data_IF_129552427682
#
_entry.id   IF_129552427682
#
_cell.length_a   1.000
_cell.length_b   1.000
_cell.length_c   1.000
_cell.angle_alpha   90.00
_cell.angle_beta   90.00
_cell.angle_gamma   90.00
#
_symmetry.space_group_name_H-M   'P 1'
#
loop_
_entity.id
_entity.type
_entity.pdbx_description
1 polymer ?
#
# COMPACT_ATOMS: atom_id res chain seq x y z
N UNK A 1 27.27 5.31 -40.69
CA UNK A 1 26.85 5.29 -38.90
C UNK A 1 28.31 4.93 -38.38
N UNK A 2 28.91 5.75 -37.46
CA UNK A 2 30.53 5.38 -36.67
C UNK A 2 30.13 3.93 -36.26
N UNK A 3 31.32 3.03 -36.37
CA UNK A 3 31.18 1.48 -35.76
C UNK A 3 31.44 1.79 -34.50
N UNK A 4 31.56 0.82 -33.39
CA UNK A 4 31.34 0.90 -32.00
C UNK A 4 32.70 1.33 -31.53
N UNK A 5 33.95 1.09 -32.50
CA UNK A 5 35.33 1.66 -32.29
C UNK A 5 35.80 3.15 -32.12
N UNK A 6 34.92 3.25 -33.35
CA UNK A 6 34.69 4.61 -33.43
C UNK A 6 34.34 5.97 -32.83
N UNK A 7 33.01 5.10 -32.08
CA UNK A 7 32.25 6.30 -31.46
C UNK A 7 33.01 5.96 -29.89
N UNK A 8 33.94 5.08 -29.57
CA UNK A 8 34.23 4.69 -28.18
C UNK A 8 35.60 5.76 -28.61
N UNK A 9 36.65 5.65 -29.18
CA UNK A 9 37.29 6.63 -29.59
C UNK A 9 37.48 8.00 -29.46
N UNK A 10 36.07 8.77 -30.05
CA UNK A 10 35.23 9.88 -29.90
C UNK A 10 35.10 10.42 -28.30
N UNK A 11 34.46 9.45 -27.59
CA UNK A 11 34.41 9.74 -26.55
C UNK A 11 35.15 9.37 -25.83
N UNK A 12 36.32 8.75 -25.50
CA UNK A 12 38.03 8.53 -25.30
C UNK A 12 38.85 9.89 -25.58
N UNK A 13 38.78 10.27 -27.01
CA UNK A 13 39.53 11.56 -26.85
C UNK A 13 38.99 13.13 -25.80
N UNK A 14 37.38 12.96 -25.66
CA UNK A 14 37.15 14.25 -24.52
C UNK A 14 37.14 13.77 -22.99
N UNK A 15 36.88 12.39 -22.98
CA UNK A 15 36.63 11.68 -21.09
C UNK A 15 37.56 10.77 -20.88
N UNK A 16 37.85 10.97 -19.47
CA UNK A 16 38.18 9.51 -19.06
C UNK A 16 37.12 8.83 -18.49
N UNK A 17 36.26 7.48 -19.09
CA UNK A 17 35.74 6.48 -18.49
C UNK A 17 36.14 5.58 -18.20
N UNK A 18 35.64 5.07 -16.42
CA UNK A 18 36.15 3.76 -16.52
C UNK A 18 35.46 2.31 -17.17
N UNK A 19 35.67 1.49 -16.63
CA UNK A 19 35.52 0.36 -17.85
C UNK A 19 33.74 0.36 -18.00
N UNK A 20 33.38 0.34 -16.66
CA UNK A 20 31.73 0.55 -16.52
C UNK A 20 31.00 1.13 -17.17
N UNK A 21 31.53 2.55 -17.26
CA UNK A 21 31.16 3.68 -18.17
C UNK A 21 30.99 3.51 -19.43
N UNK A 22 32.33 3.11 -20.15
CA UNK A 22 32.65 2.66 -21.17
C UNK A 22 31.89 1.52 -21.92
N UNK A 23 31.92 0.52 -21.32
CA UNK A 23 31.18 -0.54 -21.97
C UNK A 23 29.96 -0.54 -21.84
N UNK A 24 28.91 0.45 -20.89
CA UNK A 24 27.44 0.03 -20.88
C UNK A 24 27.48 0.96 -22.14
N UNK A 25 28.08 1.75 -22.56
CA UNK A 25 27.11 2.45 -24.07
C UNK A 25 27.45 1.99 -24.87
N UNK A 26 27.43 0.53 -25.15
CA UNK A 26 27.40 -0.50 -25.93
C UNK A 26 26.72 -1.76 -25.40
N UNK A 27 26.49 -1.77 -24.00
CA UNK A 27 25.37 -3.16 -23.15
C UNK A 27 24.24 -3.61 -23.90
N UNK A 28 23.92 -3.58 -25.19
CA UNK A 28 22.46 -3.90 -25.81
C UNK A 28 23.33 -4.44 -27.05
N UNK A 29 24.68 -4.58 -27.18
CA UNK A 29 25.33 -5.65 -28.00
C UNK A 29 26.16 -6.51 -27.27
N UNK A 30 25.86 -7.76 -27.55
CA UNK A 30 26.31 -9.51 -26.87
C UNK A 30 25.68 -9.52 -25.86
N UNK A 31 25.88 -10.71 -25.32
CA UNK A 31 25.13 -11.19 -24.16
C UNK A 31 26.32 -11.84 -23.49
N UNK A 32 26.24 -12.20 -22.29
CA UNK A 32 26.76 -12.88 -21.63
C UNK A 32 28.03 -12.26 -20.83
N UNK A 33 28.39 -10.95 -20.62
CA UNK A 33 29.39 -10.39 -20.50
C UNK A 33 28.79 -8.94 -19.79
N UNK A 34 29.37 -8.97 -18.76
CA UNK A 34 29.33 -7.70 -18.07
C UNK A 34 29.91 -6.83 -18.68
N UNK A 35 29.63 -5.13 -18.01
CA UNK A 35 29.55 -4.03 -18.93
C UNK A 35 31.22 -3.71 -18.69
N UNK A 36 31.60 -4.05 -17.43
CA UNK A 36 33.21 -3.74 -16.80
C UNK A 36 34.45 -4.84 -18.06
N UNK A 37 33.91 -5.76 -18.46
CA UNK A 37 34.15 -6.58 -19.30
C UNK A 37 34.40 -6.12 -20.54
N UNK A 38 33.26 -5.40 -21.02
CA UNK A 38 32.57 -5.00 -22.21
C UNK A 38 33.88 -3.61 -22.72
N UNK A 39 33.70 -3.29 -21.56
CA UNK A 39 34.50 -1.65 -21.79
C UNK A 39 36.25 -1.54 -21.65
N UNK A 40 36.67 -2.66 -21.18
CA UNK A 40 38.30 -3.34 -21.01
C UNK A 40 38.50 -3.84 -22.21
N UNK A 41 37.65 -4.41 -22.72
CA UNK A 41 38.07 -4.89 -23.77
C UNK A 41 37.65 -3.77 -24.95
N UNK A 42 36.93 -3.02 -25.42
CA UNK A 42 37.36 -2.04 -26.27
C UNK A 42 38.00 -1.05 -25.84
N UNK A 43 38.76 -0.68 -24.76
CA UNK A 43 39.81 -0.17 -24.51
C UNK A 43 41.10 -0.92 -24.93
N UNK A 44 41.38 -2.20 -24.66
CA UNK A 44 42.16 -2.73 -25.22
C UNK A 44 42.45 -2.83 -26.86
N UNK A 45 41.60 -2.82 -27.55
CA UNK A 45 41.58 -2.98 -28.92
C UNK A 45 42.12 -1.74 -29.39
N UNK A 46 41.52 -0.42 -28.95
CA UNK A 46 41.73 0.71 -28.93
C UNK A 46 43.40 1.43 -28.65
N UNK A 47 43.43 0.51 -27.72
CA UNK A 47 45.15 0.45 -26.98
C UNK A 47 45.13 0.28 -28.27
N UNK A 48 45.15 -0.82 -28.77
CA UNK A 48 46.31 -1.50 -29.80
C UNK A 48 46.44 -1.09 -30.73
N UNK A 49 45.34 -0.17 -31.21
CA UNK A 49 45.41 0.47 -32.77
C UNK A 49 46.29 2.15 -32.51
N UNK A 50 46.21 2.41 -31.08
CA UNK A 50 46.66 3.65 -30.66
C UNK A 50 48.35 3.46 -30.75
N UNK A 51 48.79 2.35 -30.15
CA UNK A 51 50.19 1.96 -30.48
C UNK A 51 50.50 1.70 -31.46
N UNK A 52 49.82 0.82 -32.82
CA UNK A 52 50.31 0.85 -34.20
C UNK A 52 49.85 2.49 -34.86
N UNK A 53 49.09 3.33 -34.46
CA UNK A 53 49.18 4.78 -35.34
C UNK A 53 48.80 5.48 -34.34
N UNK A 54 49.31 6.31 -33.50
CA UNK A 54 48.98 7.58 -33.29
C UNK A 54 47.48 8.50 -33.02
N UNK A 55 46.80 8.84 -32.63
CA UNK A 55 45.11 9.77 -33.26
C UNK A 55 45.06 10.61 -31.55
N UNK A 56 43.91 11.18 -31.80
CA UNK A 56 43.79 12.27 -30.13
C UNK A 56 42.88 11.40 -29.69
N UNK A 57 43.33 11.88 -28.26
CA UNK A 57 43.17 10.27 -26.97
C UNK A 57 43.35 11.04 -25.58
N UNK A 58 42.48 11.14 -24.70
CA UNK A 58 42.83 11.32 -23.38
C UNK A 58 44.03 10.04 -22.97
N UNK A 59 45.15 10.11 -22.75
CA UNK A 59 46.27 9.65 -22.01
C UNK A 59 45.71 8.60 -20.70
N UNK A 60 45.08 8.89 -20.26
CA UNK A 60 43.88 8.33 -18.62
C UNK A 60 43.68 6.96 -19.16
N UNK A 61 42.87 7.36 -20.20
CA UNK A 61 42.24 6.13 -20.82
C UNK A 61 43.28 5.12 -21.09
N UNK A 62 44.48 4.90 -20.97
CA UNK A 62 45.23 3.47 -21.01
C UNK A 62 45.96 3.38 -19.57
N UNK A 63 45.42 4.02 -17.89
CA UNK A 63 45.41 3.64 -17.21
C UNK A 63 45.46 2.01 -17.11
N UNK A 64 47.02 1.74 -16.56
CA UNK A 64 47.08 0.59 -15.96
C UNK A 64 47.50 -0.43 -17.33
N UNK A 65 47.81 -0.22 -18.79
CA UNK A 65 48.10 -0.43 -20.23
C UNK A 65 49.60 -0.37 -20.42
N UNK A 66 50.50 -1.52 -20.57
CA UNK A 66 51.72 -1.42 -21.03
C UNK A 66 51.78 -1.27 -22.23
N UNK A 67 52.56 -0.20 -22.95
CA UNK A 67 53.00 -0.67 -23.94
C UNK A 67 54.04 -0.81 -24.12
N UNK A 68 54.79 -1.35 -25.57
CA UNK A 68 55.97 -1.84 -26.13
C UNK A 68 57.07 -1.11 -25.94
N UNK A 69 56.63 -0.06 -26.68
CA UNK A 69 57.74 1.33 -26.75
C UNK A 69 57.11 1.94 -26.13
N UNK A 70 56.77 2.00 -24.92
CA UNK A 70 56.30 3.18 -23.94
C UNK A 70 56.17 2.85 -22.74
N UNK A 71 56.56 3.27 -21.63
CA UNK A 71 55.93 3.22 -20.11
C UNK A 71 54.79 4.50 -20.22
N UNK A 72 53.48 4.18 -20.02
CA UNK A 72 52.44 4.91 -19.78
C UNK A 72 52.12 5.17 -18.09
N UNK A 73 53.05 6.30 -17.95
CA UNK A 73 53.25 6.42 -16.14
C UNK A 73 51.47 7.24 -16.01
N UNK A 74 50.37 7.07 -15.68
CA UNK A 74 48.80 7.72 -15.63
C UNK A 74 48.59 6.98 -14.24
N UNK A 75 48.43 7.94 -13.13
CA UNK A 75 47.98 7.86 -12.11
C UNK A 75 46.65 7.35 -12.25
N UNK A 76 45.79 6.45 -11.20
CA UNK A 76 44.38 6.46 -11.75
C UNK A 76 43.37 7.40 -11.46
N UNK A 77 42.92 7.40 -12.63
CA UNK A 77 41.74 8.60 -12.81
C UNK A 77 40.42 8.53 -12.47
N UNK A 78 39.73 9.53 -12.11
CA UNK A 78 38.53 9.76 -11.86
C UNK A 78 37.36 9.82 -13.13
N UNK A 79 36.60 8.33 -12.71
CA UNK A 79 35.54 8.63 -13.89
C UNK A 79 34.77 9.86 -14.06
N UNK A 80 35.04 10.62 -15.55
CA UNK A 80 33.87 10.99 -15.75
C UNK A 80 32.56 11.32 -15.35
N UNK A 81 32.00 10.49 -15.60
CA UNK A 81 30.78 9.96 -15.50
C UNK A 81 30.65 9.81 -14.00
N UNK A 82 30.81 8.40 -13.54
CA UNK A 82 30.39 7.56 -12.62
C UNK A 82 31.03 8.00 -11.17
N UNK A 83 32.17 8.86 -11.43
CA UNK A 83 33.22 9.12 -10.52
C UNK A 83 33.49 7.79 -9.33
N UNK A 84 33.78 6.63 -9.94
CA UNK A 84 34.17 5.49 -9.79
C UNK A 84 33.50 4.55 -8.67
N UNK A 85 31.65 5.13 -8.73
CA UNK A 85 31.01 4.53 -7.52
C UNK A 85 30.71 2.96 -8.18
N UNK A 86 31.09 2.60 -9.06
CA UNK A 86 30.73 1.24 -9.05
C UNK A 86 32.33 0.44 -8.49
N UNK A 87 33.33 0.67 -7.59
CA UNK A 87 34.56 0.89 -6.41
C UNK A 87 33.42 0.59 -5.04
N UNK A 88 32.57 1.43 -5.02
CA UNK A 88 31.63 1.17 -3.58
C UNK A 88 30.89 -0.15 -3.95
N UNK A 89 30.74 -0.99 -4.53
CA UNK A 89 29.53 -1.56 -4.66
C UNK A 89 29.01 -2.80 -3.38
N UNK A 90 30.24 -3.19 -3.37
CA UNK A 90 30.72 -3.37 -1.80
C UNK A 90 30.65 -3.01 -0.31
N UNK A 91 30.58 -1.93 -0.09
CA UNK A 91 30.42 -1.00 0.57
C UNK A 91 28.87 -0.52 0.69
N UNK A 92 28.23 -0.77 -0.28
CA UNK A 92 26.83 -0.83 -0.45
C UNK A 92 25.67 -1.55 -0.13
N UNK A 93 26.28 -2.48 -0.51
CA UNK A 93 26.62 -4.00 -0.40
C UNK A 93 26.17 -4.32 1.67
N UNK A 94 27.22 -4.43 1.95
CA UNK A 94 27.31 -4.56 3.29
C UNK A 94 26.11 -3.58 4.52
N UNK A 95 26.23 -2.48 3.63
CA UNK A 95 25.17 -1.21 4.67
C UNK A 95 23.94 -1.88 4.70
N UNK A 96 23.84 -2.28 3.27
CA UNK A 96 22.41 -2.50 2.93
C UNK A 96 21.91 -3.80 3.83
N UNK A 97 22.76 -4.80 3.73
CA UNK A 97 22.55 -6.09 4.45
C UNK A 97 22.14 -6.29 6.02
N UNK A 98 23.29 -5.05 6.54
CA UNK A 98 23.18 -4.79 7.75
C UNK A 98 21.77 -3.93 8.43
N UNK A 99 21.41 -3.41 7.39
CA UNK A 99 19.93 -2.56 7.53
C UNK A 99 19.26 -4.14 7.49
N UNK A 100 19.13 -4.76 6.72
CA UNK A 100 18.33 -5.92 6.46
C UNK A 100 18.25 -6.81 7.44
N UNK A 101 18.82 -6.82 8.09
CA UNK A 101 18.90 -7.97 9.50
C UNK A 101 17.98 -8.63 10.47
N UNK A 102 17.10 -7.12 10.16
CA UNK A 102 15.77 -7.64 11.34
C UNK A 102 14.22 -7.92 10.76
N UNK A 103 14.81 -8.12 9.34
CA UNK A 103 13.45 -8.46 8.32
C UNK A 103 13.39 -9.62 8.21
N UNK A 104 12.28 -10.17 7.58
CA UNK A 104 11.88 -11.81 7.14
C UNK A 104 11.53 -11.07 5.71
N UNK A 105 12.02 -11.61 4.49
CA UNK A 105 12.18 -11.45 3.11
C UNK A 105 11.75 -13.19 2.47
N UNK A 106 11.12 -12.97 1.67
CA UNK A 106 11.65 -13.83 0.80
C UNK A 106 12.45 -13.17 -1.08
N UNK A 107 11.47 -12.29 -1.17
CA UNK A 107 11.46 -11.16 -2.40
C UNK A 107 11.86 -9.91 -2.21
N UNK A 108 13.24 -9.12 -3.02
CA UNK A 108 13.34 -7.88 -3.00
C UNK A 108 13.62 -6.92 -4.40
N UNK A 109 13.69 -6.11 -4.64
CA UNK A 109 13.95 -4.77 -5.72
C UNK A 109 14.82 -3.81 -5.10
N UNK A 110 16.01 -3.61 -6.27
CA UNK A 110 16.61 -2.72 -6.04
C UNK A 110 16.54 -1.45 -6.68
N UNK A 111 16.27 -0.35 -5.68
CA UNK A 111 15.99 1.13 -6.46
C UNK A 111 17.27 2.13 -6.30
N UNK A 112 17.65 2.68 -6.82
CA UNK A 112 18.35 3.39 -7.33
C UNK A 112 18.24 5.28 -7.36
N UNK A 113 18.31 6.06 -6.66
CA UNK A 113 18.17 7.57 -6.57
C UNK A 113 19.70 7.77 -7.02
N UNK A 114 19.72 8.48 -8.00
CA UNK A 114 21.03 8.97 -8.78
C UNK A 114 20.94 10.48 -8.60
N UNK A 115 22.28 11.20 -8.12
CA UNK A 115 22.65 12.65 -7.97
C UNK A 115 22.78 12.88 -9.58
N UNK A 116 22.03 14.23 -9.61
CA UNK A 116 21.66 15.32 -11.03
C UNK A 116 22.88 15.03 -11.50
N UNK A 117 23.93 15.39 -11.03
CA UNK A 117 24.91 15.97 -11.92
C UNK A 117 25.56 14.36 -12.43
N UNK A 118 25.92 13.56 -11.71
CA UNK A 118 25.78 12.17 -12.72
C UNK A 118 24.83 11.61 -13.78
N UNK A 119 23.81 12.31 -14.12
CA UNK A 119 22.72 12.11 -14.80
C UNK A 119 22.97 13.31 -15.80
N UNK A 120 23.52 14.43 -15.67
CA UNK A 120 24.14 15.06 -16.29
C UNK A 120 25.19 14.65 -17.33
N UNK A 121 26.13 14.48 -16.53
CA UNK A 121 27.51 13.86 -17.17
C UNK A 121 27.17 12.21 -18.24
N UNK A 122 26.63 11.84 -17.60
CA UNK A 122 26.09 10.36 -18.12
C UNK A 122 25.40 11.05 -19.82
N UNK A 123 24.45 11.98 -19.98
CA UNK A 123 23.67 12.49 -21.18
C UNK A 123 24.61 13.21 -21.98
N UNK A 124 25.61 13.87 -21.32
CA UNK A 124 26.62 14.65 -22.30
C UNK A 124 27.79 13.89 -22.82
N UNK A 125 28.26 12.54 -22.37
CA UNK A 125 28.69 11.40 -23.15
C UNK A 125 28.13 11.02 -24.30
N UNK A 126 26.81 10.55 -23.46
CA UNK A 126 25.58 9.88 -24.57
C UNK A 126 25.00 10.69 -25.73
N UNK A 127 25.40 11.94 -25.70
CA UNK A 127 25.39 13.25 -26.55
C UNK A 127 26.73 12.74 -27.89
N UNK A 128 27.76 12.29 -27.73
CA UNK A 128 28.79 12.13 -28.44
C UNK A 128 28.50 10.74 -29.06
N UNK A 129 28.19 9.70 -28.31
CA UNK A 129 28.33 8.34 -28.71
C UNK A 129 27.47 7.25 -29.25
N UNK A 130 25.95 8.31 -29.49
CA UNK A 130 24.60 7.80 -29.06
C UNK A 130 24.08 7.14 -28.15
N UNK A 131 22.92 7.39 -28.25
CA UNK A 131 22.19 5.92 -26.95
C UNK A 131 21.35 4.81 -27.38
N UNK A 132 21.65 4.60 -28.77
CA UNK A 132 20.87 3.30 -29.61
C UNK A 132 21.44 1.82 -28.78
N UNK A 133 22.90 1.83 -28.17
CA UNK A 133 23.08 0.68 -27.25
C UNK A 133 23.30 0.55 -26.15
N UNK A 134 23.35 2.02 -25.36
CA UNK A 134 23.75 2.24 -24.18
C UNK A 134 22.67 1.81 -23.41
N UNK A 135 23.63 1.70 -22.02
CA UNK A 135 22.85 1.32 -20.54
C UNK A 135 22.24 1.99 -19.76
N UNK A 136 21.48 2.52 -19.52
CA UNK A 136 21.71 3.87 -17.72
C UNK A 136 22.80 3.23 -16.92
N UNK A 137 23.06 4.08 -16.15
CA UNK A 137 24.18 4.02 -15.07
C UNK A 137 23.36 3.37 -13.90
N UNK A 138 22.03 3.75 -13.59
CA UNK A 138 21.24 2.97 -12.68
C UNK A 138 20.88 1.95 -12.95
N UNK A 139 20.64 1.21 -14.09
CA UNK A 139 19.85 0.20 -14.10
C UNK A 139 21.30 -0.59 -13.90
N UNK A 140 22.68 -0.28 -14.47
CA UNK A 140 23.91 -1.07 -14.15
C UNK A 140 24.03 -1.53 -12.72
N UNK A 141 23.77 -0.38 -12.09
CA UNK A 141 24.30 -0.08 -10.67
C UNK A 141 22.73 -0.93 -9.60
N UNK A 142 21.83 -0.88 -10.07
CA UNK A 142 21.00 -1.54 -9.80
C UNK A 142 20.64 -2.91 -9.98
N UNK A 143 21.53 -3.62 -10.91
CA UNK A 143 21.80 -5.10 -11.57
C UNK A 143 22.54 -5.68 -10.34
N UNK A 144 23.81 -4.88 -10.70
CA UNK A 144 25.36 -5.18 -9.57
C UNK A 144 25.54 -5.18 -8.39
N UNK A 145 24.39 -4.59 -7.70
CA UNK A 145 23.99 -4.48 -6.61
C UNK A 145 23.29 -5.27 -6.08
N UNK A 146 22.20 -5.63 -6.93
CA UNK A 146 21.13 -7.16 -6.61
C UNK A 146 21.59 -8.13 -7.34
N UNK A 147 22.70 -8.34 -7.48
CA UNK A 147 23.00 -10.03 -7.96
C UNK A 147 24.15 -10.02 -6.53
N UNK A 148 24.35 -9.32 -5.63
CA UNK A 148 25.67 -9.34 -4.78
C UNK A 148 24.53 -9.50 -3.35
N UNK A 149 22.98 -8.86 -3.81
CA UNK A 149 22.50 -8.72 -2.47
C UNK A 149 22.14 -10.58 -2.77
N UNK A 150 21.60 -10.94 -3.65
CA UNK A 150 20.76 -12.21 -4.36
C UNK A 150 21.57 -13.40 -3.53
N UNK A 151 23.33 -13.00 -4.35
CA UNK A 151 24.31 -14.43 -3.60
C UNK A 151 24.15 -14.20 -2.46
N UNK A 152 24.22 -12.91 -1.05
CA UNK A 152 24.72 -13.24 0.01
C UNK A 152 23.72 -13.50 0.87
N UNK A 153 22.28 -13.16 0.16
CA UNK A 153 21.04 -13.50 0.99
C UNK A 153 20.41 -14.97 0.74
N UNK A 154 20.58 -15.58 -0.87
CA UNK A 154 19.81 -16.15 -1.07
C UNK A 154 18.26 -15.96 -1.50
N UNK A 155 17.80 -14.90 -1.47
CA UNK A 155 16.60 -14.12 -1.70
C UNK A 155 16.07 -13.95 -2.28
N UNK A 156 15.54 -13.94 -3.70
CA UNK A 156 15.24 -14.26 -5.12
C UNK A 156 14.51 -12.35 -5.61
N UNK A 157 15.34 -12.18 -6.83
CA UNK A 157 15.03 -10.62 -6.92
C UNK A 157 13.23 -10.91 -7.41
N UNK A 158 12.31 -9.64 -7.53
CA UNK A 158 11.49 -9.60 -7.92
C UNK A 158 11.04 -7.79 -8.64
N UNK A 159 10.66 -7.48 -9.28
CA UNK A 159 10.23 -6.57 -9.93
C UNK A 159 8.59 -6.02 -9.70
N UNK A 160 8.23 -6.81 -10.10
CA UNK A 160 6.54 -6.60 -9.51
C UNK A 160 5.82 -6.55 -8.08
N UNK A 161 6.15 -7.72 -7.34
CA UNK A 161 5.78 -7.50 -5.85
C UNK A 161 6.84 -8.18 -4.89
N UNK A 162 7.84 -7.01 -4.61
CA UNK A 162 9.09 -7.22 -3.93
C UNK A 162 8.41 -7.24 -2.35
N UNK A 163 8.95 -8.15 -1.43
CA UNK A 163 8.62 -7.86 0.15
C UNK A 163 9.27 -6.50 0.47
N UNK A 164 10.71 -6.26 0.04
CA UNK A 164 11.10 -5.08 0.34
C UNK A 164 11.72 -4.27 -1.08
N UNK A 165 11.41 -2.97 -0.96
CA UNK A 165 12.41 -2.53 -1.84
C UNK A 165 13.80 -1.63 -1.34
N UNK A 166 14.54 -1.54 -1.63
CA UNK A 166 16.26 -1.30 -1.43
C UNK A 166 16.54 0.03 -1.95
N UNK A 167 16.20 0.98 -1.69
CA UNK A 167 16.54 2.52 -2.07
C UNK A 167 17.87 2.64 -1.99
N UNK A 168 18.56 3.00 -2.64
CA UNK A 168 20.13 3.81 -2.56
C UNK A 168 19.77 4.65 -2.85
N UNK A 169 19.84 6.04 -1.99
CA UNK A 169 19.89 7.56 -2.19
C UNK A 169 21.24 8.15 -2.28
N UNK A 170 21.74 7.66 -3.32
CA UNK A 170 23.41 8.03 -4.14
C UNK A 170 23.50 9.82 -3.40
N UNK A 171 22.30 10.40 -3.75
CA UNK A 171 22.57 11.49 -3.44
C UNK A 171 22.62 12.39 -2.25
N UNK A 172 22.01 12.02 -1.40
CA UNK A 172 21.83 12.22 0.09
C UNK A 172 22.83 10.97 1.15
N UNK A 173 23.07 9.36 0.00
CA UNK A 173 24.45 8.96 0.68
C UNK A 173 23.05 7.93 1.89
N UNK A 174 22.04 7.64 1.71
CA UNK A 174 21.31 6.72 2.63
C UNK A 174 20.56 5.78 2.18
N UNK A 175 20.52 4.96 2.60
CA UNK A 175 19.55 3.64 2.30
C UNK A 175 18.32 3.77 3.05
N UNK A 176 17.11 3.89 2.00
CA UNK A 176 15.81 3.55 2.71
C UNK A 176 15.13 2.23 2.43
N UNK A 177 14.34 1.90 3.18
CA UNK A 177 13.66 0.52 2.97
C UNK A 177 12.07 0.77 2.40
N UNK A 178 11.61 0.60 1.69
CA UNK A 178 10.22 0.52 1.65
C UNK A 178 9.56 -1.11 1.91
N UNK A 179 9.28 -1.30 2.79
CA UNK A 179 8.33 -2.63 2.79
C UNK A 179 7.75 -2.53 2.74
N UNK A 180 6.92 -3.79 2.09
CA UNK A 180 5.82 -4.02 1.49
C UNK A 180 4.52 -4.05 2.57
N UNK A 181 3.60 -3.62 3.23
CA UNK A 181 2.72 -4.11 3.94
C UNK A 181 1.86 -5.63 3.66
N UNK A 182 1.68 -5.84 5.03
CA UNK A 182 0.12 -7.20 4.69
C UNK A 182 -0.97 -6.90 4.71
N UNK A 183 -1.71 -7.20 4.22
CA UNK A 183 -3.15 -7.35 4.62
C UNK A 183 -4.09 -8.48 4.81
N UNK A 184 -4.87 -8.40 5.95
CA UNK A 184 -5.63 -9.55 6.55
C UNK A 184 -7.01 -9.33 6.10
N UNK A 185 -7.56 -9.90 5.47
CA UNK A 185 -9.46 -9.86 5.37
C UNK A 185 -10.01 -10.44 6.43
N UNK A 186 -11.08 -10.63 6.98
CA UNK A 186 -11.34 -10.99 7.88
C UNK A 186 -13.36 -10.12 7.76
N UNK A 187 -14.12 -10.79 9.11
CA UNK A 187 -15.48 -9.82 9.61
C UNK A 187 -15.12 -10.13 10.88
N UNK A 188 -15.86 -9.26 11.49
CA UNK A 188 -15.80 -8.63 12.64
C UNK A 188 -17.38 -8.11 13.08
N UNK A 189 -17.74 -8.99 14.37
CA UNK A 189 -18.96 -8.48 15.02
C UNK A 189 -18.64 -7.91 15.98
N UNK A 190 -19.14 -6.34 16.26
CA UNK A 190 -19.31 -5.69 17.68
C UNK A 190 -20.03 -5.99 18.84
N UNK A 191 -19.96 -6.70 20.19
CA UNK A 191 -20.75 -6.87 20.88
C UNK A 191 -20.83 -6.20 21.99
N UNK A 192 -20.29 -5.29 22.15
CA UNK A 192 -20.46 -4.19 23.57
C UNK A 192 -20.91 -2.09 22.34
N UNK A 193 -21.59 -1.66 23.06
CA UNK A 193 -21.57 -0.39 23.10
C UNK A 193 -20.81 0.16 23.55
N UNK A 194 -20.28 1.81 22.96
CA UNK A 194 -19.36 2.61 23.96
C UNK A 194 -17.68 2.81 22.91
N UNK A 195 -17.78 1.90 22.61
CA UNK A 195 -16.53 1.71 21.92
C UNK A 195 -16.48 2.13 20.17
N UNK A 196 -15.83 2.86 19.92
CA UNK A 196 -16.13 3.42 18.58
C UNK A 196 -15.16 2.73 17.27
N UNK A 197 -15.53 2.09 15.92
CA UNK A 197 -15.13 1.58 15.21
C UNK A 197 -13.58 2.04 14.76
N UNK A 198 -13.33 3.10 14.95
CA UNK A 198 -11.82 3.61 14.88
C UNK A 198 -11.23 4.40 15.73
N UNK A 199 -9.84 4.17 15.76
CA UNK A 199 -9.40 4.88 16.82
C UNK A 199 -9.74 5.95 17.25
N UNK A 200 -10.00 6.53 18.41
CA UNK A 200 -10.32 8.00 18.44
C UNK A 200 -9.73 8.05 19.94
N UNK A 201 -9.08 9.56 20.37
CA UNK A 201 -8.23 9.65 21.47
C UNK A 201 -8.69 9.89 22.92
N UNK A 202 -10.76 9.92 22.47
CA UNK A 202 -11.86 9.94 24.04
C UNK A 202 -12.01 8.54 24.28
N UNK A 203 -11.16 7.49 23.89
CA UNK A 203 -11.80 6.40 24.08
C UNK A 203 -10.41 5.30 24.22
N UNK A 204 -10.20 4.18 25.16
CA UNK A 204 -9.42 3.64 25.27
C UNK A 204 -9.29 2.63 24.70
N UNK A 205 -10.08 2.38 24.05
CA UNK A 205 -10.08 0.79 23.07
C UNK A 205 -11.21 1.11 21.66
N UNK A 206 -10.88 0.77 20.35
CA UNK A 206 -11.64 0.68 19.42
C UNK A 206 -11.56 -0.98 18.86
N UNK A 207 -12.60 -1.02 17.93
CA UNK A 207 -12.58 -2.28 17.20
C UNK A 207 -11.24 -2.42 16.22
N UNK A 208 -10.92 -1.69 15.93
CA UNK A 208 -9.56 -1.31 15.37
C UNK A 208 -8.67 -2.26 15.73
N UNK A 209 -8.43 -1.36 17.21
CA UNK A 209 -7.26 -1.68 18.09
C UNK A 209 -7.17 -3.15 18.63
N UNK A 210 -8.57 -3.48 18.61
CA UNK A 210 -8.54 -4.96 19.10
C UNK A 210 -7.81 -5.82 18.52
N UNK A 211 -8.75 -5.45 16.69
CA UNK A 211 -8.40 -6.31 16.13
C UNK A 211 -7.15 -6.34 15.60
N UNK A 212 -6.20 -4.74 15.77
CA UNK A 212 -5.25 -4.73 15.25
C UNK A 212 -3.83 -5.29 15.83
N UNK A 213 -4.03 -5.06 17.14
CA UNK A 213 -2.91 -5.26 18.25
C UNK A 213 -2.12 -6.63 18.05
N UNK A 214 -3.04 -7.87 18.06
CA UNK A 214 -2.26 -9.47 17.99
C UNK A 214 -1.64 -9.28 16.94
N UNK A 215 -1.81 -8.70 15.47
CA UNK A 215 -0.86 -9.04 14.46
C UNK A 215 0.07 -7.50 14.22
N UNK A 216 -0.18 -6.48 14.59
CA UNK A 216 1.02 -5.58 14.90
C UNK A 216 2.75 -6.39 16.03
N UNK A 217 2.06 -6.98 17.07
CA UNK A 217 2.85 -7.94 17.83
C UNK A 217 3.37 -8.93 17.00
N UNK A 218 2.57 -9.93 16.80
CA UNK A 218 3.06 -10.77 15.82
C UNK A 218 3.85 -10.96 14.45
N UNK A 219 3.15 -9.01 13.54
CA UNK A 219 4.17 -9.10 12.38
C UNK A 219 5.49 -7.69 12.62
N UNK A 220 5.43 -7.74 14.01
CA UNK A 220 6.16 -6.24 14.01
C UNK A 220 6.12 -5.34 13.29
N UNK A 221 5.19 -4.95 12.98
CA UNK A 221 4.67 -3.72 12.37
C UNK A 221 5.05 -2.44 12.86
N UNK A 222 5.49 -1.60 12.04
CA UNK A 222 5.36 -0.16 12.52
C UNK A 222 4.27 0.28 12.60
N UNK A 223 2.57 0.02 12.23
CA UNK A 223 1.63 0.72 12.15
C UNK A 223 0.71 -0.16 11.58
N UNK A 224 -0.97 0.62 11.44
CA UNK A 224 -1.73 -0.46 11.00
C UNK A 224 -2.48 1.06 10.30
N UNK A 225 -3.89 -0.15 9.22
CA UNK A 225 -4.60 0.93 8.64
C UNK A 225 -5.97 0.00 8.53
N UNK A 226 -7.17 0.38 9.09
CA UNK A 226 -8.29 -0.82 9.42
C UNK A 226 -9.08 0.32 8.15
N UNK A 227 -9.93 -0.75 7.16
CA UNK A 227 -10.70 -0.24 6.24
C UNK A 227 -12.00 -1.67 6.28
N UNK A 228 -13.16 -1.01 6.63
CA UNK A 228 -14.38 -1.70 6.64
C UNK A 228 -15.32 -1.01 5.52
N UNK A 229 -16.36 -2.25 5.63
CA UNK A 229 -17.60 -1.85 4.61
C UNK A 229 -18.08 -1.67 5.35
N UNK A 230 -18.37 -0.02 5.51
CA UNK A 230 -18.86 1.15 6.43
C UNK A 230 -18.76 0.91 8.03
N UNK A 231 -19.39 1.80 8.28
CA UNK A 231 -19.28 2.00 9.94
C UNK A 231 -21.11 1.98 10.93
N UNK A 232 -20.90 1.85 12.32
CA UNK A 232 -21.61 1.77 12.94
C UNK A 232 -21.54 2.59 14.01
N UNK A 233 -22.32 3.31 14.62
CA UNK A 233 -22.76 4.64 15.54
C UNK A 233 -21.68 3.44 17.49
N UNK A 234 -21.43 5.01 18.04
CA UNK A 234 -20.19 3.99 18.73
C UNK A 234 -21.24 3.45 20.02
N UNK A 235 -22.76 4.04 19.89
CA UNK A 235 -23.75 3.52 20.85
C UNK A 235 -24.17 2.36 20.22
N UNK A 236 -23.92 2.08 18.90
CA UNK A 236 -24.68 0.53 18.52
C UNK A 236 -23.87 -0.73 17.99
N UNK A 237 -24.33 -1.29 18.46
CA UNK A 237 -23.44 -3.17 18.09
C UNK A 237 -23.86 -3.40 16.80
N UNK A 238 -22.71 -4.28 16.54
CA UNK A 238 -23.19 -4.71 15.13
C UNK A 238 -22.85 -6.59 15.43
N UNK A 239 -23.90 -7.12 15.92
CA UNK A 239 -24.18 -8.72 15.84
C UNK A 239 -23.95 -9.20 14.43
N UNK A 240 -24.05 -8.46 13.64
CA UNK A 240 -23.43 -9.45 12.03
C UNK A 240 -21.95 -9.21 12.09
N UNK A 241 -21.99 -10.02 11.06
CA UNK A 241 -20.07 -10.03 10.84
C UNK A 241 -19.92 -9.49 9.97
N UNK A 242 -19.48 -8.35 9.92
CA UNK A 242 -18.92 -7.10 8.65
C UNK A 242 -17.62 -7.38 8.09
N UNK A 243 -17.52 -7.45 6.84
CA UNK A 243 -16.23 -7.58 6.09
C UNK A 243 -15.08 -6.26 6.85
N UNK A 244 -13.97 -6.50 6.60
CA UNK A 244 -12.71 -5.52 6.57
C UNK A 244 -11.59 -5.96 6.20
N UNK A 245 -10.23 -5.14 5.81
CA UNK A 245 -9.23 -5.43 5.69
C UNK A 245 -8.07 -4.59 6.72
N UNK A 246 -7.62 -5.34 7.45
CA UNK A 246 -6.64 -4.90 8.26
C UNK A 246 -4.86 -4.56 7.46
N UNK A 247 -4.34 -3.66 6.97
CA UNK A 247 -2.92 -2.99 6.29
C UNK A 247 -2.11 -2.99 7.68
N UNK A 248 -1.29 -4.21 7.70
CA UNK A 248 0.20 -3.76 8.84
C UNK A 248 1.00 -3.47 7.76
N UNK A 249 1.56 -2.13 8.20
CA UNK A 249 1.99 -1.35 7.87
C UNK A 249 3.90 -1.74 8.21
N UNK A 250 5.28 -1.78 7.09
CA UNK A 250 6.43 -1.75 7.50
C UNK A 250 6.41 -3.29 8.26
N UNK A 251 6.10 -4.47 8.26
CA UNK A 251 6.20 -5.55 8.77
C UNK A 251 7.73 -6.01 9.07
N UNK A 252 8.53 -6.53 9.89
CA UNK A 252 9.05 -7.07 10.06
C UNK A 252 9.70 -8.46 9.99
N UNK A 253 8.58 -9.33 10.58
CA UNK A 253 8.23 -10.12 10.21
C UNK A 253 6.99 -10.85 9.00
N UNK A 254 6.95 -11.80 8.47
CA UNK A 254 5.79 -12.11 7.46
C UNK A 254 5.12 -12.75 7.56
N UNK A 255 5.51 -14.07 8.35
CA UNK A 255 4.53 -15.41 8.75
C UNK A 255 3.83 -14.87 10.02
N UNK A 256 2.47 -15.49 9.95
CA UNK A 256 1.32 -15.21 10.99
C UNK A 256 0.85 -16.29 10.88
N UNK A 257 0.36 -17.01 11.92
CA UNK A 257 -0.64 -18.11 12.21
C UNK A 257 -2.41 -17.07 12.40
N UNK A 258 -3.19 -17.01 11.46
CA UNK A 258 -4.25 -16.34 11.25
C UNK A 258 -5.39 -16.80 12.47
N UNK A 259 -5.55 -18.36 12.79
CA UNK A 259 -5.93 -19.27 13.63
C UNK A 259 -6.17 -18.73 14.68
N UNK A 260 -4.51 -19.13 14.86
CA UNK A 260 -3.81 -18.15 16.72
C UNK A 260 -4.42 -16.62 16.91
N UNK A 261 -4.27 -15.44 15.71
CA UNK A 261 -4.50 -14.37 16.14
C UNK A 261 -6.44 -14.36 15.71
N UNK A 262 -7.05 -15.00 15.74
CA UNK A 262 -8.69 -15.11 16.03
C UNK A 262 -8.96 -15.07 16.66
N UNK A 263 -8.66 -16.62 17.34
CA UNK A 263 -8.34 -16.63 19.27
C UNK A 263 -7.98 -15.61 19.70
N UNK A 264 -6.65 -15.34 19.45
CA UNK A 264 -6.71 -13.89 20.78
C UNK A 264 -7.40 -12.89 20.66
N UNK A 265 -7.85 -12.45 19.41
CA UNK A 265 -8.74 -11.29 19.45
C UNK A 265 -10.41 -11.88 19.69
N UNK A 266 -10.76 -13.05 19.56
CA UNK A 266 -12.14 -12.97 19.98
C UNK A 266 -12.07 -13.67 21.59
N UNK A 267 -11.41 -13.47 22.41
CA UNK A 267 -10.64 -13.57 23.94
C UNK A 267 -11.17 -12.05 24.50
N UNK A 268 -11.44 -11.00 23.40
CA UNK A 268 -11.68 -9.72 24.11
C UNK A 268 -13.18 -9.69 24.42
N UNK A 269 -13.96 -10.66 23.92
CA UNK A 269 -15.50 -10.62 24.47
C UNK A 269 -16.73 -9.55 24.15
N UNK A 270 -15.59 -8.36 23.51
CA UNK A 270 -16.08 -6.88 22.67
C UNK A 270 -16.26 -6.91 21.57
N UNK A 271 -15.21 -7.76 21.03
CA UNK A 271 -15.27 -8.25 18.76
C UNK A 271 -14.75 -9.41 19.14
N UNK A 272 -15.54 -9.91 17.75
CA UNK A 272 -15.32 -11.14 17.69
C UNK A 272 -15.23 -11.26 16.34
N UNK A 273 -13.93 -11.43 15.63
CA UNK A 273 -13.51 -11.87 14.24
C UNK A 273 -13.53 -13.57 13.87
N UNK A 274 -13.93 -13.66 12.34
CA UNK A 274 -14.59 -15.15 11.53
C UNK A 274 -14.09 -14.54 9.72
N UNK A 275 -13.63 -16.13 9.42
CA UNK A 275 -12.91 -15.67 7.90
C UNK A 275 -11.57 -14.82 7.62
N UNK A 276 -10.45 -15.10 8.45
CA UNK A 276 -9.52 -14.37 8.51
C UNK A 276 -8.63 -15.24 7.48
N UNK A 277 -8.23 -13.98 6.69
CA UNK A 277 -6.95 -14.33 5.34
C UNK A 277 -6.15 -13.43 5.57
N UNK A 278 -5.23 -14.15 4.93
CA UNK A 278 -4.17 -13.11 3.65
C UNK A 278 -4.40 -12.79 2.61
N UNK A 279 -4.41 -11.74 1.98
CA UNK A 279 -5.33 -10.98 1.02
C UNK A 279 -3.94 -9.82 0.84
N UNK A 280 -4.87 -9.08 -0.38
CA UNK A 280 -4.23 -8.22 -1.44
C UNK A 280 -4.24 -6.84 -1.52
N UNK A 281 -4.24 -5.73 -1.21
CA UNK A 281 -4.63 -4.38 -1.87
C UNK A 281 -5.91 -3.87 -2.47
N UNK A 282 -5.83 -4.89 -3.52
CA UNK A 282 -7.19 -4.64 -4.00
C UNK A 282 -8.51 -4.96 -3.42
N UNK A 283 -7.90 -6.13 -2.40
CA UNK A 283 -9.40 -6.22 -1.48
C UNK A 283 -10.02 -4.92 -0.64
N UNK A 284 -9.17 -4.35 -0.38
CA UNK A 284 -9.22 -2.70 0.24
C UNK A 284 -9.97 -1.97 -0.75
N UNK A 285 -10.12 -2.07 -1.64
CA UNK A 285 -11.50 -1.03 -2.88
C UNK A 285 -12.42 -1.97 -3.07
N UNK A 286 -12.55 -3.37 -2.87
CA UNK A 286 -13.23 -4.20 -3.05
C UNK A 286 -14.35 -3.61 -1.54
N UNK A 287 -13.99 -3.77 -0.68
CA UNK A 287 -14.61 -3.53 0.72
C UNK A 287 -15.12 -2.29 0.96
N UNK A 288 -14.55 -1.42 0.74
CA UNK A 288 -14.93 -0.12 0.91
C UNK A 288 -16.14 0.11 -0.29
N UNK A 289 -16.63 -0.55 -1.47
CA UNK A 289 -17.08 -0.96 -2.58
C UNK A 289 -18.68 -1.21 -1.95
N UNK A 290 -18.11 -2.22 -0.90
CA UNK A 290 -19.10 -3.04 -1.02
C UNK A 290 -20.54 -1.99 0.01
N UNK A 291 -21.65 -2.13 -0.96
CA UNK A 291 -23.36 -1.54 -0.93
C UNK A 291 -24.24 -2.75 -0.10
N UNK A 292 -24.15 -2.93 0.56
CA UNK A 292 -25.35 -4.00 1.35
C UNK A 292 -26.19 -3.72 1.97
N UNK A 293 -27.18 -4.14 1.66
CA UNK A 293 -28.48 -3.60 2.73
C UNK A 293 -27.91 -3.93 4.44
N UNK A 294 -28.64 -3.11 4.64
CA UNK A 294 -28.75 -4.05 6.36
C UNK A 294 -30.03 -3.91 7.07
N UNK A 295 -30.23 -5.25 7.87
CA UNK A 295 -30.77 -5.27 8.87
C UNK A 295 -30.57 -4.78 10.43
N UNK A 296 -31.67 -4.11 10.86
CA UNK A 296 -31.50 -3.10 11.93
C UNK A 296 -32.09 -3.87 12.89
N UNK A 297 -32.07 -4.37 13.99
CA UNK A 297 -32.74 -3.86 15.23
C UNK A 297 -33.29 -3.07 16.39
N UNK A 298 -33.80 -2.13 16.61
CA UNK A 298 -34.25 -1.02 16.82
C UNK A 298 -35.26 -0.92 18.43
N UNK A 299 -34.43 -0.54 19.46
CA UNK A 299 -35.64 -0.28 20.47
C UNK A 299 -36.15 0.58 20.67
N UNK A 300 -37.53 1.45 20.36
CA UNK A 300 -37.77 2.46 19.92
C UNK A 300 -38.96 2.73 21.30
N UNK A 301 -38.95 3.99 22.36
CA UNK A 301 -39.47 4.29 22.91
C UNK A 301 -40.31 5.65 22.49
N UNK A 302 -41.82 5.74 22.75
CA UNK A 302 -42.84 6.54 22.40
C UNK A 302 -43.07 7.58 23.41
N UNK A 303 -43.62 8.89 22.83
CA UNK A 303 -44.04 9.90 24.60
C UNK A 303 -45.35 9.11 24.74
N UNK A 304 -45.90 8.93 23.70
CA UNK A 304 -47.24 8.51 24.28
C UNK A 304 -47.92 7.09 23.86
N UNK A 305 -48.75 6.83 24.22
CA UNK A 305 -49.70 5.30 24.19
C UNK A 305 -49.39 5.40 22.37
N UNK A 306 -49.21 4.27 22.03
CA UNK A 306 -49.31 3.61 20.74
C UNK A 306 -50.44 3.09 20.04
N UNK A 307 -51.44 3.77 19.72
CA UNK A 307 -52.94 3.63 18.55
C UNK A 307 -53.24 2.67 17.59
N UNK A 308 -52.32 2.96 16.70
CA UNK A 308 -52.14 2.56 15.11
C UNK A 308 -50.51 2.22 14.79
N UNK A 309 -49.91 1.14 15.09
CA UNK A 309 -48.53 0.53 15.12
C UNK A 309 -48.86 0.73 13.33
N UNK A 310 -49.75 -0.33 12.61
CA UNK A 310 -49.98 -0.30 11.50
C UNK A 310 -49.11 0.21 10.61
N UNK A 311 -49.60 1.81 10.78
CA UNK A 311 -49.51 2.82 10.20
C UNK A 311 -47.71 3.34 9.81
N UNK A 312 -46.70 1.78 10.28
CA UNK A 312 -45.54 2.37 10.43
C UNK A 312 -44.96 1.70 8.66
N UNK A 313 -46.20 0.82 8.42
CA UNK A 313 -45.63 0.29 6.65
C UNK A 313 -45.37 1.46 5.91
N UNK A 314 -46.28 2.56 6.50
CA UNK A 314 -45.96 3.97 5.37
C UNK A 314 -44.53 4.06 4.89
N UNK A 315 -43.65 3.51 5.93
CA UNK A 315 -42.37 3.67 5.56
C UNK A 315 -41.86 2.95 4.57
N UNK A 316 -42.79 1.67 3.86
CA UNK A 316 -41.71 0.78 3.25
C UNK A 316 -41.71 2.02 1.71
N UNK A 317 -40.52 1.46 1.20
CA UNK A 317 -40.45 2.61 0.02
C UNK A 317 -39.35 3.46 -0.30
N UNK A 318 -39.26 4.97 -1.11
CA UNK A 318 -38.29 5.41 -0.92
C UNK A 318 -38.47 5.88 0.71
N UNK A 319 -37.52 6.22 1.10
CA UNK A 319 -37.33 7.74 1.96
C UNK A 319 -36.27 8.79 1.97
N UNK A 320 -36.97 10.28 2.16
CA UNK A 320 -36.26 10.84 1.68
C UNK A 320 -35.44 11.66 3.20
N UNK A 321 -33.80 11.45 2.79
CA UNK A 321 -33.38 11.67 4.20
C UNK A 321 -32.37 12.96 3.87
N UNK A 322 -32.53 14.53 4.55
CA UNK A 322 -31.36 15.16 4.59
C UNK A 322 -30.86 14.40 5.67
N UNK A 323 -29.43 15.13 5.47
CA UNK A 323 -28.26 14.82 6.35
C UNK A 323 -28.35 15.02 7.95
N UNK A 324 -28.43 14.52 8.62
CA UNK A 324 -28.87 14.19 9.72
C UNK A 324 -28.12 15.47 10.71
N UNK A 325 -28.85 15.93 11.73
CA UNK A 325 -28.01 17.31 12.31
C UNK A 325 -26.94 16.81 13.21
N UNK A 326 -26.97 15.66 13.70
CA UNK A 326 -25.83 15.15 14.50
C UNK A 326 -24.47 15.08 13.59
N UNK A 327 -24.39 14.65 12.64
CA UNK A 327 -23.28 14.46 11.94
C UNK A 327 -22.76 16.10 10.68
N UNK A 328 -23.71 16.89 10.60
CA UNK A 328 -23.59 18.06 9.93
C UNK A 328 -22.30 18.44 9.81
N UNK A 329 -21.63 18.58 11.31
CA UNK A 329 -20.35 19.47 11.26
C UNK A 329 -19.61 18.49 10.55
N UNK A 330 -19.44 17.33 10.24
CA UNK A 330 -18.72 16.60 9.32
C UNK A 330 -19.10 15.70 8.34
N UNK A 331 -20.18 16.37 7.56
CA UNK A 331 -20.77 15.80 6.24
C UNK A 331 -21.64 16.97 5.60
N UNK A 332 -21.39 17.55 4.70
CA UNK A 332 -21.91 18.26 3.39
C UNK A 332 -23.78 18.06 3.69
N UNK A 333 -24.59 19.25 3.80
CA UNK A 333 -25.81 18.68 3.71
C UNK A 333 -26.57 18.65 3.24
N UNK A 334 -26.90 17.31 2.56
CA UNK A 334 -27.52 16.74 1.04
C UNK A 334 -28.90 16.34 1.82
N UNK A 335 -29.87 16.32 0.79
CA UNK A 335 -31.13 14.66 0.49
C UNK A 335 -30.04 13.97 0.05
N UNK A 336 -30.64 12.79 0.39
CA UNK A 336 -30.85 11.11 -0.02
C UNK A 336 -31.78 10.77 0.02
N UNK A 337 -32.23 9.65 -1.25
CA UNK A 337 -33.27 9.26 -1.03
C UNK A 337 -32.77 7.27 -0.81
N UNK A 338 -33.22 6.77 0.10
CA UNK A 338 -33.06 5.27 0.51
C UNK A 338 -34.44 4.27 0.53
N UNK A 339 -33.88 3.15 0.02
CA UNK A 339 -35.01 2.15 -0.04
C UNK A 339 -35.36 1.50 1.64
N UNK A 340 -36.29 1.52 1.85
CA UNK A 340 -36.55 0.80 3.09
C UNK A 340 -37.56 -0.65 2.64
N UNK A 341 -36.85 -1.33 2.32
CA UNK A 341 -37.05 -2.74 2.42
C UNK A 341 -38.20 -3.45 3.46
N UNK A 342 -38.36 -3.81 4.23
CA UNK A 342 -39.27 -4.28 4.59
C UNK A 342 -38.99 -3.56 6.19
N UNK A 343 -39.77 -3.98 6.89
CA UNK A 343 -40.55 -3.77 8.72
C UNK A 343 -40.77 -4.42 9.62
N UNK A 344 -40.69 -5.15 10.22
CA UNK A 344 -41.54 -6.04 11.46
C UNK A 344 -41.49 -5.35 12.45
N UNK A 345 -42.25 -5.46 13.43
CA UNK A 345 -42.42 -4.92 15.08
C UNK A 345 -42.68 -5.95 15.89
N UNK A 346 -42.25 -6.15 17.31
CA UNK A 346 -42.85 -6.20 18.25
C UNK A 346 -43.02 -5.08 19.52
N UNK A 347 -44.56 -5.65 19.94
CA UNK A 347 -44.78 -4.96 20.76
C UNK A 347 -44.42 -4.84 22.17
N UNK A 348 -43.38 -4.39 23.35
CA UNK A 348 -42.96 -4.38 24.38
C UNK A 348 -44.20 -4.41 25.50
N UNK A 349 -44.88 -2.89 25.18
CA UNK A 349 -45.72 -2.22 25.88
C UNK A 349 -46.42 -1.02 25.18
N UNK A 350 -47.20 -0.39 25.87
CA UNK A 350 -47.84 0.68 25.01
C UNK A 350 -47.19 1.53 24.38
N UNK A 351 -46.03 1.78 24.92
CA UNK A 351 -45.02 2.97 24.39
C UNK A 351 -43.65 2.68 24.31
N UNK A 352 -43.25 1.06 23.91
CA UNK A 352 -42.27 0.58 23.71
C UNK A 352 -42.22 -0.35 22.88
N UNK A 353 -41.45 -0.42 21.57
CA UNK A 353 -41.45 -1.13 20.51
C UNK A 353 -40.23 -1.70 20.21
N UNK A 354 -39.73 -2.83 19.96
CA UNK A 354 -38.72 -3.62 18.89
C UNK A 354 -38.80 -3.33 17.51
N UNK A 355 -38.12 -2.60 16.83
CA UNK A 355 -38.73 -2.93 15.10
C UNK A 355 -37.20 -3.81 14.62
N UNK A 356 -37.54 -4.53 13.56
CA UNK A 356 -36.46 -5.36 12.74
C UNK A 356 -37.08 -4.05 11.30
N UNK A 357 -35.68 -3.52 10.51
CA UNK A 357 -35.70 -2.96 9.45
C UNK A 357 -34.61 -3.66 8.92
N UNK A 358 -35.04 -3.41 7.28
CA UNK A 358 -34.06 -3.85 6.20
C UNK A 358 -34.04 -2.86 5.71
N UNK A 359 -32.77 -1.99 5.70
CA UNK A 359 -33.05 -1.22 4.83
C UNK A 359 -31.60 -0.92 3.90
N UNK A 360 -31.57 0.10 2.27
CA UNK A 360 -30.54 0.33 1.31
C UNK A 360 -29.61 0.54 2.75
N UNK A 361 -28.09 0.28 2.20
CA UNK A 361 -26.99 1.20 2.57
C UNK A 361 -26.72 2.36 2.40
N UNK A 362 -26.39 2.95 3.96
CA UNK A 362 -26.10 4.68 3.76
C UNK A 362 -27.62 4.96 4.37
N UNK A 363 -28.72 4.15 4.95
CA UNK A 363 -30.24 4.53 5.46
C UNK A 363 -29.91 5.11 6.69
N UNK A 364 -30.12 6.38 7.47
CA UNK A 364 -29.72 6.91 8.69
C UNK A 364 -31.10 6.16 9.51
N UNK A 365 -30.72 5.50 10.37
CA UNK A 365 -31.98 4.45 10.91
C UNK A 365 -32.36 5.14 12.36
N UNK A 366 -31.49 6.16 12.68
CA UNK A 366 -31.89 6.93 13.93
C UNK A 366 -33.01 7.89 14.01
N UNK A 367 -33.16 8.95 12.57
CA UNK A 367 -33.31 9.97 12.00
C UNK A 367 -34.79 9.39 10.76
N UNK A 368 -34.75 7.86 10.53
CA UNK A 368 -35.75 7.14 10.31
C UNK A 368 -36.75 6.84 11.26
N UNK A 369 -36.18 6.44 12.21
CA UNK A 369 -37.45 6.89 13.46
C UNK A 369 -37.89 7.64 14.21
N UNK A 370 -37.03 9.15 14.38
CA UNK A 370 -37.12 9.76 15.14
C UNK A 370 -37.58 11.73 13.98
N UNK A 371 -37.41 11.19 12.84
CA UNK A 371 -38.00 12.07 11.96
C UNK A 371 -37.29 13.22 11.99
N UNK A 372 -36.03 13.57 12.96
CA UNK A 372 -34.63 14.50 13.08
C UNK A 372 -35.60 15.99 12.89
N UNK A 373 -36.42 16.22 12.84
CA UNK A 373 -37.28 17.67 13.17
C UNK A 373 -37.92 17.63 11.90
N UNK A 374 -38.43 16.39 11.09
CA UNK A 374 -38.43 16.64 8.94
C UNK A 374 -37.78 16.44 8.55
N UNK A 375 -36.97 16.14 8.78
CA UNK A 375 -35.47 16.22 8.11
C UNK A 375 -35.11 14.63 7.55
N UNK A 376 -36.30 13.82 7.47
CA UNK A 376 -36.58 12.41 7.40
C UNK A 376 -38.18 12.28 7.08
N UNK A 377 -38.43 12.11 5.65
CA UNK A 377 -39.85 12.27 4.93
C UNK A 377 -40.03 10.49 4.39
N UNK A 378 -41.16 9.67 4.88
CA UNK A 378 -41.66 9.60 6.02
C UNK A 378 -40.76 9.17 6.95
N UNK A 379 -41.59 9.28 8.61
CA UNK A 379 -40.43 9.11 9.14
C UNK A 379 -41.67 7.97 10.66
N UNK A 380 -40.74 7.53 11.16
CA UNK A 380 -41.80 6.34 12.49
C UNK A 380 -42.36 7.38 13.19
N UNK A 381 -41.88 8.30 13.71
CA UNK A 381 -42.78 9.17 14.40
C UNK A 381 -43.31 10.21 14.26
N UNK A 382 -43.81 10.34 12.60
CA UNK A 382 -44.34 10.98 12.10
C UNK A 382 -45.47 10.14 11.35
N UNK A 383 -45.65 8.87 10.96
CA UNK A 383 -46.60 8.05 10.95
C UNK A 383 -47.54 7.37 12.12
N UNK A 384 -46.84 7.86 13.04
CA UNK A 384 -47.52 7.54 14.17
C UNK A 384 -48.14 8.65 14.82
N UNK A 385 -47.72 9.98 14.43
CA UNK A 385 -48.03 11.05 15.48
C UNK A 385 -47.56 11.47 16.57
N UNK A 386 -46.33 10.90 16.88
CA UNK A 386 -45.98 10.36 18.33
C UNK A 386 -44.51 10.56 18.25
N UNK A 387 -43.95 11.41 19.08
CA UNK A 387 -42.11 11.87 18.76
C UNK A 387 -41.70 9.92 19.49
N UNK A 388 -40.57 9.95 18.55
CA UNK A 388 -40.08 8.48 19.07
C UNK A 388 -38.55 8.53 19.73
N UNK A 389 -38.22 7.83 20.33
CA UNK A 389 -36.55 7.84 20.66
C UNK A 389 -35.99 7.00 21.35
N UNK A 390 -34.57 6.52 19.91
CA UNK A 390 -33.97 5.34 19.66
C UNK A 390 -33.33 5.17 21.26
N UNK A 391 -33.78 4.20 21.75
CA UNK A 391 -33.01 3.57 23.21
C UNK A 391 -31.85 3.02 22.73
N UNK A 392 -31.84 1.39 21.61
CA UNK A 392 -30.56 1.10 21.25
C UNK A 392 -30.40 0.68 19.54
N UNK A 393 -29.37 0.26 19.06
CA UNK A 393 -29.82 0.29 17.59
C UNK A 393 -28.60 -0.69 17.71
N UNK A 394 -28.59 -2.18 16.82
CA UNK A 394 -27.60 -3.08 16.51
C UNK A 394 -28.40 -3.32 15.03
N UNK A 395 -27.13 -4.06 14.72
CA UNK A 395 -26.90 -4.19 12.88
C UNK A 395 -27.22 -5.95 13.11
N UNK A 396 -28.05 -6.22 13.04
CA UNK A 396 -28.00 -8.08 12.84
C UNK A 396 -28.06 -8.92 11.86
N UNK A 397 -27.94 -8.14 10.59
CA UNK A 397 -27.73 -8.77 9.07
C UNK A 397 -27.12 -7.87 8.33
N UNK A 398 -26.61 -8.46 7.00
CA UNK A 398 -26.13 -7.88 6.05
C UNK A 398 -26.93 -8.65 4.82
N UNK A 399 -27.78 -7.90 3.61
CA UNK A 399 -28.19 -8.49 2.46
C UNK A 399 -29.49 -8.69 3.00
N UNK A 400 -30.33 -8.73 2.39
CA UNK A 400 -31.74 -9.65 2.37
C UNK A 400 -31.73 -10.85 3.31
N UNK A 401 -32.56 -11.08 4.13
CA UNK A 401 -32.62 -12.50 4.53
C UNK A 401 -33.43 -13.21 3.60
N UNK A 402 -32.45 -13.84 2.85
CA UNK A 402 -33.16 -15.01 2.11
C UNK A 402 -34.65 -15.47 2.42
N UNK A 403 -35.34 -15.08 1.82
CA UNK A 403 -37.00 -15.98 1.89
C UNK A 403 -36.78 -16.85 0.86
N UNK A 404 -35.75 -18.15 1.07
CA UNK A 404 -35.57 -19.25 1.02
C UNK A 404 -35.01 -20.23 1.38
N UNK A 405 -35.90 -20.99 2.18
CA UNK A 405 -35.22 -22.46 2.30
C UNK A 405 -34.44 -23.06 0.73
N UNK A 406 -33.56 -23.77 0.98
CA UNK A 406 -33.57 -24.73 0.57
C UNK A 406 -33.56 -25.86 1.41
#
# INVERSE_FOLDING_TARGET
MFGVIEKAKKVMASYYLCDNCLGRLFALLLTGMSNRERGAAIRKVIAMEYEAKRFKIKRENFYGIKFRKKRTSVKKPQCYVCKNIFDSIDKYVEDALSILKPYQFSTFLVGIKMCDEIVMREEQVLRTCGKSYAEDIKSELSREIGKRIELRTSKAYDKDMPDITIIFDLEHNKIELDVRSIFIYGEYSKLVRGIPQTKWDKYEESVEDIIAKPFIKALKGKGHVFHAAGREDIDARCLAYRPFVLEIKGPKKRRVDIESMAKEINKSGKVLVRNLKLTERSKVRAVKKMAMDKIYRVVVSFRDRVKNIASVKGILGIVEQRTPRRVLHRRKDIKRYKKIKSIKWKKVNDKKYIFEICAESGTYIKELVNGDNGRTKPSIAYLLNNPAKVESLDVIGFGEKDGKKE
#
